data_IF_530780335874
#
_entry.id   IF_530780335874
#
_cell.length_a   1.000
_cell.length_b   1.000
_cell.length_c   1.000
_cell.angle_alpha   90.00
_cell.angle_beta   90.00
_cell.angle_gamma   90.00
#
_symmetry.space_group_name_H-M   'P 1'
#
loop_
_entity.id
_entity.type
_entity.pdbx_description
1 polymer ?
#
# COMPACT_ATOMS: atom_id res chain seq x y z
N UNK A 1 -27.53 -33.71 -56.02
CA UNK A 1 -28.38 -32.85 -54.29
C UNK A 1 -28.34 -34.35 -53.23
N UNK A 2 -26.95 -33.83 -52.14
CA UNK A 2 -26.52 -34.42 -51.47
C UNK A 2 -26.45 -33.16 -50.37
N UNK A 3 -26.88 -33.57 -49.24
CA UNK A 3 -26.72 -32.38 -48.29
C UNK A 3 -25.98 -33.29 -47.08
N UNK A 4 -24.80 -32.48 -46.99
CA UNK A 4 -23.69 -33.51 -45.87
C UNK A 4 -23.20 -32.31 -44.32
N UNK A 5 -24.53 -32.97 -43.52
CA UNK A 5 -24.71 -32.14 -42.15
C UNK A 5 -23.27 -32.02 -41.46
N UNK A 6 -22.60 -31.13 -41.22
CA UNK A 6 -21.36 -30.31 -40.82
C UNK A 6 -21.75 -30.51 -39.00
N UNK A 7 -21.41 -31.61 -38.08
CA UNK A 7 -21.81 -31.56 -37.11
C UNK A 7 -20.62 -30.31 -36.44
N UNK A 8 -20.90 -29.16 -35.80
CA UNK A 8 -20.50 -28.54 -35.11
C UNK A 8 -19.99 -28.66 -33.82
N UNK A 9 -18.86 -28.75 -33.38
CA UNK A 9 -18.12 -28.96 -31.85
C UNK A 9 -17.70 -28.05 -31.39
N UNK A 10 -18.82 -27.30 -30.85
CA UNK A 10 -18.67 -26.39 -29.61
C UNK A 10 -17.74 -26.69 -28.07
N UNK A 11 -16.24 -25.93 -28.46
CA UNK A 11 -15.34 -26.43 -27.81
C UNK A 11 -15.42 -25.48 -26.49
N UNK A 12 -16.04 -25.65 -25.85
CA UNK A 12 -15.88 -25.37 -24.02
C UNK A 12 -14.65 -24.75 -23.86
N UNK A 13 -13.82 -23.94 -24.12
CA UNK A 13 -12.55 -23.40 -23.85
C UNK A 13 -13.13 -23.07 -22.08
N UNK A 14 -12.72 -23.80 -21.23
CA UNK A 14 -12.87 -23.41 -19.72
C UNK A 14 -11.80 -22.46 -19.40
N UNK A 15 -12.29 -21.43 -19.48
CA UNK A 15 -10.95 -19.79 -19.09
C UNK A 15 -10.89 -19.70 -17.31
N UNK A 16 -9.92 -20.31 -17.48
CA UNK A 16 -9.35 -19.77 -15.87
C UNK A 16 -10.04 -18.42 -15.66
N UNK A 17 -10.92 -18.69 -14.84
CA UNK A 17 -11.58 -17.43 -13.66
C UNK A 17 -9.86 -16.87 -13.10
N UNK A 18 -9.33 -15.82 -13.64
CA UNK A 18 -8.41 -15.23 -12.85
C UNK A 18 -8.49 -14.80 -11.80
N UNK A 19 -8.90 -15.34 -10.43
CA UNK A 19 -9.07 -14.99 -9.20
C UNK A 19 -9.22 -13.76 -8.77
N UNK A 20 -9.70 -12.79 -8.63
CA UNK A 20 -9.35 -11.37 -8.64
C UNK A 20 -8.24 -11.26 -7.53
N UNK A 21 -6.75 -11.35 -6.86
CA UNK A 21 -6.10 -10.87 -6.18
C UNK A 21 -6.59 -10.13 -5.18
N UNK A 22 -7.07 -10.54 -3.79
CA UNK A 22 -7.52 -9.57 -3.11
C UNK A 22 -6.71 -8.37 -2.70
N UNK A 23 -6.75 -7.44 -3.42
CA UNK A 23 -5.75 -6.28 -3.18
C UNK A 23 -5.86 -5.94 -1.64
N UNK A 24 -4.94 -6.57 -1.30
CA UNK A 24 -4.78 -6.33 0.41
C UNK A 24 -4.25 -4.86 0.55
N UNK A 25 -5.58 -4.14 1.33
CA UNK A 25 -5.52 -2.67 1.26
C UNK A 25 -4.45 -2.57 2.71
N UNK A 26 -3.10 -1.80 2.39
CA UNK A 26 -1.91 -1.76 2.83
C UNK A 26 -2.86 -1.12 4.15
N UNK A 27 -1.90 -1.82 5.56
CA UNK A 27 -2.42 -1.00 6.61
C UNK A 27 -2.66 -0.16 6.82
N UNK A 28 -3.11 0.64 7.44
CA UNK A 28 -2.96 2.28 8.06
C UNK A 28 -2.37 2.24 8.90
N UNK A 29 -0.92 2.79 9.21
CA UNK A 29 -0.70 3.15 10.74
C UNK A 29 -0.62 5.05 11.12
N UNK A 30 -1.58 4.59 12.48
CA UNK A 30 -1.90 5.77 12.77
C UNK A 30 -2.91 6.49 11.64
N UNK A 31 -3.82 5.72 10.89
CA UNK A 31 -4.52 6.80 10.10
C UNK A 31 -3.85 6.85 8.53
N UNK A 32 -2.25 7.22 8.55
CA UNK A 32 -1.84 7.06 7.16
C UNK A 32 -1.57 5.97 6.37
N UNK A 33 -2.11 6.36 5.26
CA UNK A 33 -1.43 5.24 4.01
C UNK A 33 -0.73 5.88 3.13
N UNK A 34 0.02 4.25 2.74
CA UNK A 34 1.23 4.47 1.15
C UNK A 34 -0.30 5.44 -0.21
N UNK A 35 0.76 6.56 -0.20
CA UNK A 35 0.34 6.57 -1.10
C UNK A 35 -0.29 8.05 -0.66
N UNK A 36 -0.71 8.23 0.05
CA UNK A 36 -1.28 9.84 0.53
C UNK A 36 -0.69 10.71 0.31
N UNK A 37 -1.06 11.78 0.48
CA UNK A 37 -0.28 12.87 0.02
C UNK A 37 0.16 13.69 1.19
N UNK A 38 1.16 14.52 1.42
CA UNK A 38 1.60 15.50 2.41
C UNK A 38 0.59 16.21 3.06
N UNK A 39 0.03 16.85 1.88
CA UNK A 39 -1.41 17.46 2.64
C UNK A 39 -2.09 16.28 3.53
N UNK A 40 -2.30 15.43 3.48
CA UNK A 40 -3.64 14.54 3.86
C UNK A 40 -3.12 13.95 4.99
N UNK A 41 -1.52 14.05 5.29
CA UNK A 41 -0.82 13.49 5.90
C UNK A 41 -1.03 14.45 7.35
N UNK A 42 -0.69 15.84 6.48
CA UNK A 42 -1.00 16.81 7.74
C UNK A 42 -2.41 17.25 8.32
N UNK A 43 -3.29 16.77 7.68
CA UNK A 43 -4.71 16.58 8.02
C UNK A 43 -4.73 15.81 9.02
N UNK A 44 -3.96 14.81 8.92
CA UNK A 44 -4.38 13.53 9.93
C UNK A 44 -3.45 13.64 11.47
N UNK A 45 -2.08 13.67 10.88
CA UNK A 45 -1.32 13.65 12.03
C UNK A 45 -1.08 15.36 12.72
N UNK A 46 -1.56 16.66 11.76
CA UNK A 46 -0.62 17.75 12.36
C UNK A 46 0.60 17.97 11.66
N UNK A 47 1.18 19.15 12.07
CA UNK A 47 2.71 19.40 11.61
C UNK A 47 3.29 18.60 11.91
N UNK A 48 4.54 18.66 11.40
CA UNK A 48 6.07 16.95 12.61
C UNK A 48 6.68 17.94 13.20
N UNK A 49 7.27 17.11 14.03
CA UNK A 49 8.02 17.68 15.27
C UNK A 49 9.22 17.73 14.46
N UNK A 50 9.55 17.01 13.39
CA UNK A 50 10.79 17.41 12.58
C UNK A 50 10.63 17.10 11.32
N UNK A 51 11.21 18.03 10.52
CA UNK A 51 11.20 17.90 9.57
C UNK A 51 12.36 18.02 8.72
N UNK A 52 12.78 16.54 8.11
CA UNK A 52 14.41 16.49 6.98
C UNK A 52 14.25 15.85 5.57
N UNK A 53 15.08 16.43 4.97
CA UNK A 53 15.04 15.97 3.53
C UNK A 53 16.93 15.72 3.06
N UNK A 54 16.59 14.41 2.48
CA UNK A 54 17.92 13.67 1.79
C UNK A 54 17.70 13.21 0.79
N UNK A 55 18.72 13.01 -0.17
CA UNK A 55 18.93 11.79 -0.74
C UNK A 55 17.66 11.68 -1.54
N UNK A 56 17.04 13.08 -2.18
CA UNK A 56 15.45 13.22 -2.65
C UNK A 56 14.13 12.54 -2.28
N UNK A 57 14.72 12.45 -0.84
CA UNK A 57 13.46 12.14 -0.03
C UNK A 57 13.02 12.98 1.64
N UNK A 58 12.04 13.21 1.69
CA UNK A 58 11.39 14.09 2.66
C UNK A 58 10.79 13.00 3.91
N UNK A 59 11.16 13.53 5.07
CA UNK A 59 11.05 13.33 6.36
C UNK A 59 10.33 13.73 7.25
N UNK A 60 9.05 13.14 7.64
CA UNK A 60 8.15 14.04 8.69
C UNK A 60 8.37 13.07 9.69
N UNK A 61 8.77 13.36 11.00
CA UNK A 61 8.85 12.87 12.19
C UNK A 61 8.19 13.16 13.38
N UNK A 62 7.68 12.17 13.79
CA UNK A 62 6.64 12.43 14.75
C UNK A 62 7.15 11.74 15.85
N UNK A 63 7.78 12.09 16.88
CA UNK A 63 8.48 10.85 17.66
C UNK A 63 7.63 10.96 18.79
N UNK A 64 6.81 11.78 19.16
CA UNK A 64 5.53 11.40 20.36
C UNK A 64 4.85 10.31 19.96
N UNK A 65 4.07 10.34 18.77
CA UNK A 65 3.72 9.23 17.78
C UNK A 65 4.93 7.91 17.40
N UNK A 66 6.10 8.17 17.89
CA UNK A 66 6.65 6.67 17.35
C UNK A 66 7.05 6.24 15.95
N UNK A 67 6.47 7.77 15.45
CA UNK A 67 6.60 7.57 13.28
C UNK A 67 6.91 8.34 12.92
N UNK A 68 7.50 7.83 11.86
CA UNK A 68 8.15 8.77 10.39
C UNK A 68 7.97 8.50 9.52
N UNK A 69 6.78 9.26 8.68
CA UNK A 69 6.29 9.19 6.94
C UNK A 69 7.60 9.64 5.94
N UNK A 70 7.42 8.67 5.45
CA UNK A 70 8.77 8.98 4.34
C UNK A 70 8.15 9.30 2.98
N UNK A 71 8.63 10.01 2.31
CA UNK A 71 8.19 10.19 1.00
C UNK A 71 9.54 10.85 -0.22
N UNK A 72 9.73 10.32 -1.50
CA UNK A 72 10.42 10.42 -2.50
C UNK A 72 9.72 12.05 -3.14
N UNK A 73 10.69 12.57 -3.10
CA UNK A 73 10.71 13.97 -3.93
C UNK A 73 9.79 13.95 -5.49
N UNK A 74 10.55 12.83 -5.93
CA UNK A 74 9.69 12.68 -7.70
C UNK A 74 8.52 11.36 -6.94
N UNK A 75 8.50 11.35 -5.99
CA UNK A 75 7.28 10.28 -6.30
C UNK A 75 5.99 10.78 -5.48
N UNK A 76 4.61 10.31 -5.85
CA UNK A 76 3.57 11.31 -5.22
C UNK A 76 3.20 10.59 -4.22
N UNK A 77 3.27 10.94 -2.98
CA UNK A 77 2.72 10.86 -1.84
C UNK A 77 4.06 10.12 -0.87
N UNK A 78 3.40 9.30 0.68
CA UNK A 78 4.12 8.38 1.09
C UNK A 78 4.55 7.08 0.81
N UNK A 79 5.65 6.84 0.93
CA UNK A 79 6.78 6.09 -0.11
C UNK A 79 6.49 4.78 1.20
N UNK A 80 7.05 5.42 2.71
CA UNK A 80 7.26 4.57 3.26
C UNK A 80 6.66 4.84 4.94
N UNK A 81 6.43 4.35 6.06
CA UNK A 81 5.98 4.76 7.36
C UNK A 81 6.73 3.69 8.35
N UNK A 82 7.70 4.27 8.67
CA UNK A 82 8.57 3.27 9.61
C UNK A 82 7.77 4.04 11.35
N UNK A 83 8.19 2.85 11.90
CA UNK A 83 7.36 2.47 13.09
C UNK A 83 8.15 2.35 14.01
N UNK A 84 8.57 2.91 14.92
CA UNK A 84 9.44 3.24 15.80
C UNK A 84 9.12 3.09 17.41
N UNK A 85 9.15 1.41 17.85
CA UNK A 85 8.56 0.75 18.95
C UNK A 85 9.46 1.51 19.95
N UNK A 86 9.09 2.21 21.18
CA UNK A 86 9.80 2.64 22.20
C UNK A 86 10.23 1.68 23.25
N UNK A 87 9.55 0.52 22.89
CA UNK A 87 9.60 -0.68 24.26
C UNK A 87 9.90 -2.13 24.01
N UNK A 88 10.48 -2.67 24.26
CA UNK A 88 11.10 -4.00 23.97
C UNK A 88 9.79 -4.71 24.81
N UNK A 89 9.42 -5.88 24.54
CA UNK A 89 8.36 -6.98 25.05
C UNK A 89 8.59 -8.23 24.23
N UNK A 90 8.49 -9.23 25.27
CA UNK A 90 8.88 -10.47 24.98
C UNK A 90 7.59 -11.08 23.79
N UNK A 91 8.14 -11.19 22.21
CA UNK A 91 7.27 -11.99 21.61
C UNK A 91 7.10 -13.45 21.84
N UNK A 92 5.89 -14.11 22.56
CA UNK A 92 5.39 -15.82 22.91
C UNK A 92 4.66 -15.68 21.52
N UNK A 93 4.73 -16.64 20.84
CA UNK A 93 4.06 -17.72 19.95
C UNK A 93 2.81 -18.00 20.62
N UNK A 94 1.80 -17.51 20.59
CA UNK A 94 0.22 -18.17 20.68
C UNK A 94 -0.29 -19.86 19.93
#
# INVERSE_FOLDING_TARGET
MRVTFVLAVIGLLATPLAMPSAQVKAPAVAGVTLGMTPRDVGAMLGSPDRQQASLGMRFWEYPARGITVIWREDAPGVNAIVVSKRGAGVVREV
#
